data_IF_870033533397
#
_entry.id   IF_870033533397
#
_cell.length_a   1.000
_cell.length_b   1.000
_cell.length_c   1.000
_cell.angle_alpha   90.00
_cell.angle_beta   90.00
_cell.angle_gamma   90.00
#
_symmetry.space_group_name_H-M   'P 1'
#
loop_
_entity.id
_entity.type
_entity.pdbx_description
1 polymer ?
#
# COMPACT_ATOMS: atom_id res chain seq x y z
N UNK A 1 -36.44 32.81 7.33
CA UNK A 1 -37.51 32.92 6.83
C UNK A 1 -38.15 31.44 5.93
N UNK A 2 -39.29 30.57 6.24
CA UNK A 2 -39.37 29.54 5.11
C UNK A 2 -40.81 29.72 4.99
N UNK A 3 -41.02 29.97 3.10
CA UNK A 3 -42.19 30.42 2.78
C UNK A 3 -42.65 28.91 2.39
N UNK A 4 -43.91 29.38 2.65
CA UNK A 4 -44.95 28.02 1.84
C UNK A 4 -45.94 28.42 0.63
N UNK A 5 -45.60 27.38 -0.02
CA UNK A 5 -46.27 27.55 -1.27
C UNK A 5 -47.51 25.91 -1.57
N UNK A 6 -48.35 26.26 -1.47
CA UNK A 6 -49.44 25.10 -2.00
C UNK A 6 -49.36 23.81 -0.41
N UNK A 7 -49.17 24.36 0.60
CA UNK A 7 -49.37 23.28 1.83
C UNK A 7 -48.11 22.00 1.94
N UNK A 8 -46.80 22.53 0.84
CA UNK A 8 -46.00 21.31 0.96
C UNK A 8 -44.60 21.98 1.83
N UNK A 9 -44.53 21.52 2.55
CA UNK A 9 -42.95 21.93 3.18
C UNK A 9 -41.50 21.90 2.36
N UNK A 10 -41.15 22.57 2.03
CA UNK A 10 -39.47 22.34 1.06
C UNK A 10 -38.93 21.93 2.10
N UNK A 11 -38.40 20.87 2.24
CA UNK A 11 -37.11 19.67 2.43
C UNK A 11 -35.83 20.38 1.70
N UNK A 12 -34.81 21.25 2.36
CA UNK A 12 -33.67 21.21 2.19
C UNK A 12 -33.11 20.44 1.02
N UNK A 13 -32.84 21.07 -0.51
CA UNK A 13 -32.21 20.94 -1.31
C UNK A 13 -31.11 19.53 -1.35
N UNK A 14 -32.23 18.42 -1.50
CA UNK A 14 -31.75 17.15 -2.10
C UNK A 14 -31.62 17.33 -4.17
N UNK A 15 -30.79 18.11 -4.78
CA UNK A 15 -30.67 17.95 -5.85
C UNK A 15 -31.04 16.72 -6.52
N UNK A 16 -32.21 16.41 -7.01
CA UNK A 16 -31.90 15.00 -8.49
C UNK A 16 -31.11 15.53 -9.06
N UNK A 17 -29.58 15.58 -9.29
CA UNK A 17 -29.20 15.93 -10.68
C UNK A 17 -29.38 15.09 -11.87
N UNK A 18 -30.10 14.58 -12.53
CA UNK A 18 -30.03 13.35 -13.40
C UNK A 18 -28.26 12.84 -13.83
N UNK A 19 -27.83 11.52 -13.28
CA UNK A 19 -26.53 10.93 -12.99
C UNK A 19 -26.13 11.54 -11.80
N UNK A 20 -26.68 11.97 -10.84
CA UNK A 20 -25.94 12.56 -9.68
C UNK A 20 -25.29 11.04 -8.94
N UNK A 21 -26.13 10.29 -8.93
CA UNK A 21 -25.06 8.97 -8.91
C UNK A 21 -24.11 8.54 -8.84
N UNK A 22 -23.90 8.53 -10.88
CA UNK A 22 -22.90 8.33 -11.26
C UNK A 22 -21.84 9.38 -11.46
N UNK A 23 -21.93 10.73 -11.20
CA UNK A 23 -21.25 11.77 -10.57
C UNK A 23 -20.85 11.50 -9.16
N UNK A 24 -21.19 11.37 -8.14
CA UNK A 24 -20.90 11.24 -7.16
C UNK A 24 -19.99 9.74 -6.86
N UNK A 25 -20.08 8.88 -7.73
CA UNK A 25 -19.29 7.34 -8.07
C UNK A 25 -17.98 7.80 -8.44
N UNK A 26 -18.21 8.39 -9.57
CA UNK A 26 -17.04 8.88 -10.72
C UNK A 26 -15.74 10.11 -9.47
N UNK A 27 -16.51 10.59 -8.68
CA UNK A 27 -15.76 11.73 -7.77
C UNK A 27 -15.25 10.71 -6.61
N UNK A 28 -15.97 9.83 -6.19
CA UNK A 28 -15.56 8.86 -5.26
C UNK A 28 -14.67 7.67 -6.00
N UNK A 29 -14.50 7.24 -7.14
CA UNK A 29 -13.71 6.63 -8.01
C UNK A 29 -11.63 7.62 -8.02
N UNK A 30 -12.30 8.90 -8.55
CA UNK A 30 -11.64 9.78 -8.72
C UNK A 30 -10.50 10.46 -7.09
N UNK A 31 -11.42 10.31 -5.89
CA UNK A 31 -10.40 10.60 -4.89
C UNK A 31 -9.24 9.67 -4.44
N UNK A 32 -9.97 8.15 -4.79
CA UNK A 32 -8.83 7.46 -5.22
C UNK A 32 -7.38 6.72 -5.71
N UNK A 33 -7.20 7.99 -6.95
CA UNK A 33 -6.72 8.56 -7.90
C UNK A 33 -5.52 9.30 -6.96
N UNK A 34 -4.06 8.30 -7.06
CA UNK A 34 -2.41 8.64 -7.23
C UNK A 34 -2.32 9.79 -8.57
N UNK A 35 -1.67 10.85 -7.92
CA UNK A 35 -1.23 11.42 -9.14
C UNK A 35 -0.64 11.26 -10.57
N UNK A 36 0.31 10.23 -10.14
CA UNK A 36 1.01 9.23 -11.29
C UNK A 36 -0.08 8.63 -12.02
N UNK A 37 -1.42 8.33 -11.67
CA UNK A 37 -2.09 7.72 -12.07
C UNK A 37 -3.23 8.85 -12.81
N UNK A 38 -3.49 9.85 -12.76
CA UNK A 38 -3.98 10.83 -13.39
C UNK A 38 -2.99 11.25 -14.49
N UNK A 39 -2.06 11.24 -14.26
CA UNK A 39 -1.08 11.65 -15.56
C UNK A 39 -1.15 10.69 -16.19
N UNK A 40 -1.34 9.23 -15.69
CA UNK A 40 -1.31 8.06 -17.15
C UNK A 40 -2.69 8.03 -17.96
N UNK A 41 -3.95 8.88 -17.15
CA UNK A 41 -5.08 8.71 -17.57
C UNK A 41 -4.97 10.27 -18.76
N UNK A 42 -4.38 11.14 -18.57
CA UNK A 42 -4.02 12.33 -19.38
C UNK A 42 -3.36 11.77 -20.28
N UNK A 43 -2.33 10.51 -20.64
CA UNK A 43 -2.05 9.90 -21.87
C UNK A 43 -2.75 9.40 -22.58
N UNK A 44 -2.89 8.70 -21.67
CA UNK A 44 -4.57 7.44 -22.57
C UNK A 44 -5.26 8.07 -23.60
N UNK A 45 -6.05 9.07 -22.53
CA UNK A 45 -7.17 10.37 -23.28
C UNK A 45 -6.40 10.77 -24.77
N UNK A 46 -4.90 11.35 -24.57
CA UNK A 46 -4.36 12.04 -25.84
C UNK A 46 -4.09 10.77 -26.62
N UNK A 47 -3.55 9.60 -26.10
CA UNK A 47 -3.68 8.38 -27.42
C UNK A 47 -4.53 8.29 -27.99
N UNK A 48 -6.29 8.09 -27.43
CA UNK A 48 -7.24 7.96 -28.27
C UNK A 48 -7.69 8.99 -28.81
N UNK A 49 -7.28 10.15 -28.56
CA UNK A 49 -7.80 11.17 -29.33
C UNK A 49 -7.07 11.34 -30.48
N UNK A 50 -5.92 10.56 -30.75
CA UNK A 50 -5.16 10.61 -31.88
C UNK A 50 -4.64 9.59 -32.54
N UNK A 51 -5.88 8.60 -32.57
CA UNK A 51 -6.20 7.27 -33.49
C UNK A 51 -5.28 6.16 -33.00
N UNK A 52 -4.65 6.21 -31.55
CA UNK A 52 -4.48 4.99 -31.15
C UNK A 52 -3.03 4.67 -31.77
N UNK A 53 -2.26 6.18 -31.85
CA UNK A 53 -0.92 5.75 -33.01
C UNK A 53 0.43 5.91 -31.46
N UNK A 54 0.68 4.33 -31.13
CA UNK A 54 1.39 3.98 -29.87
C UNK A 54 2.53 4.56 -30.12
N UNK A 55 3.54 4.84 -31.06
CA UNK A 55 4.95 5.32 -31.43
C UNK A 55 4.25 6.68 -31.95
N UNK A 56 3.72 7.41 -31.99
CA UNK A 56 3.43 8.96 -31.86
C UNK A 56 3.36 9.41 -30.29
N UNK A 57 2.27 8.84 -29.95
CA UNK A 57 2.01 8.81 -28.22
C UNK A 57 3.37 8.51 -27.16
N UNK A 58 4.29 7.61 -27.74
CA UNK A 58 5.36 7.49 -27.06
C UNK A 58 6.27 8.47 -27.16
N UNK A 59 6.54 9.06 -28.72
CA UNK A 59 7.51 10.04 -28.54
C UNK A 59 7.22 10.85 -28.21
N UNK A 60 5.63 11.66 -28.12
CA UNK A 60 5.13 12.80 -27.78
C UNK A 60 5.12 12.87 -26.11
N UNK A 61 5.26 11.78 -25.50
CA UNK A 61 5.01 11.76 -24.05
C UNK A 61 6.26 11.42 -23.25
N UNK A 62 7.58 10.97 -24.34
CA UNK A 62 8.86 10.55 -23.62
C UNK A 62 9.15 9.52 -22.93
N UNK A 63 7.85 8.37 -23.26
CA UNK A 63 7.43 7.24 -22.28
C UNK A 63 7.95 6.16 -23.81
N UNK A 64 7.98 4.79 -23.33
CA UNK A 64 8.37 4.16 -23.82
C UNK A 64 7.57 2.77 -24.76
N UNK A 65 6.95 2.54 -25.58
CA UNK A 65 5.86 2.16 -26.40
C UNK A 65 5.40 0.50 -25.49
N UNK A 66 6.36 0.20 -24.61
CA UNK A 66 5.75 -1.25 -23.96
C UNK A 66 5.35 -0.66 -22.70
N UNK A 67 5.39 0.49 -22.35
CA UNK A 67 4.53 1.35 -20.95
C UNK A 67 3.49 1.47 -21.05
N UNK A 68 3.28 1.81 -22.40
CA UNK A 68 2.16 2.23 -23.06
C UNK A 68 1.11 0.92 -22.87
N UNK A 69 1.84 0.08 -23.67
CA UNK A 69 0.80 -1.21 -24.12
C UNK A 69 0.71 -1.31 -22.26
N UNK A 70 1.21 -1.94 -21.31
CA UNK A 70 0.93 -2.47 -20.41
C UNK A 70 0.01 -1.73 -19.93
N UNK A 71 0.11 -0.01 -19.85
CA UNK A 71 -0.56 0.91 -19.05
C UNK A 71 -2.17 0.77 -19.63
N UNK A 72 -2.49 0.40 -21.03
CA UNK A 72 -3.49 0.38 -21.65
C UNK A 72 -4.47 -0.94 -21.22
N UNK A 73 -3.18 -2.25 -21.40
CA UNK A 73 -3.86 -3.84 -20.69
C UNK A 73 -3.89 -3.87 -19.24
N UNK A 74 -4.18 -2.57 -18.26
CA UNK A 74 -4.52 -2.82 -16.84
C UNK A 74 -5.48 -1.77 -16.77
N UNK A 75 -5.27 -0.83 -17.68
CA UNK A 75 -6.94 -0.04 -18.07
C UNK A 75 -8.16 -0.61 -18.48
N UNK A 76 -7.70 -1.74 -19.60
CA UNK A 76 -8.73 -2.56 -20.38
C UNK A 76 -9.16 -3.08 -19.44
N UNK A 77 -8.42 -3.91 -17.96
CA UNK A 77 -8.51 -5.02 -17.25
C UNK A 77 -9.24 -4.98 -15.75
N UNK A 78 -8.72 -3.51 -15.36
CA UNK A 78 -9.28 -2.88 -13.87
C UNK A 78 -9.77 -1.27 -14.34
N UNK A 79 -9.64 -0.73 -15.43
CA UNK A 79 -10.30 0.52 -15.35
C UNK A 79 -9.79 1.49 -14.82
N UNK A 80 -9.67 2.70 -14.76
CA UNK A 80 -9.22 3.81 -13.68
C UNK A 80 -8.42 3.18 -12.92
N UNK A 81 -8.77 2.93 -12.30
CA UNK A 81 -8.10 1.75 -11.18
C UNK A 81 -6.73 1.31 -10.91
N UNK A 82 -6.95 0.80 -12.03
CA UNK A 82 -5.73 -0.12 -12.53
C UNK A 82 -4.49 0.79 -12.31
N UNK A 83 -4.62 1.95 -13.61
CA UNK A 83 -3.71 3.01 -13.44
C UNK A 83 -2.54 3.22 -12.28
N UNK A 84 -3.24 3.25 -11.15
CA UNK A 84 -2.98 3.75 -9.99
C UNK A 84 -1.77 2.86 -9.45
N UNK A 85 -0.45 2.96 -8.86
CA UNK A 85 0.80 2.34 -8.30
C UNK A 85 0.97 1.31 -7.59
N UNK A 86 1.42 0.17 -8.36
CA UNK A 86 1.16 -1.42 -7.69
C UNK A 86 2.30 -0.66 -6.43
N UNK A 87 2.38 -1.66 -5.61
CA UNK A 87 3.40 -1.74 -4.61
C UNK A 87 4.38 -2.40 -5.53
N UNK A 88 5.93 -1.80 -5.03
CA UNK A 88 6.89 -2.06 -5.65
C UNK A 88 7.26 -3.07 -4.48
N UNK A 89 7.19 -3.44 -3.83
CA UNK A 89 7.45 -4.54 -2.76
C UNK A 89 7.64 -5.47 -3.31
N UNK A 90 8.89 -6.74 -3.15
CA UNK A 90 8.80 -8.05 -3.07
C UNK A 90 7.67 -8.64 -2.86
N UNK A 91 7.40 -9.32 -3.79
CA UNK A 91 6.24 -10.75 -3.36
C UNK A 91 7.36 -11.84 -2.26
N UNK A 92 8.32 -11.87 -2.29
CA UNK A 92 8.69 -12.65 -1.21
C UNK A 92 9.67 -12.06 -0.70
N UNK A 93 9.32 -11.54 1.01
CA UNK A 93 10.19 -11.01 1.95
C UNK A 93 11.21 -12.21 2.46
N UNK A 94 12.32 -11.49 2.85
CA UNK A 94 13.07 -13.09 4.00
C UNK A 94 12.30 -12.95 5.39
N UNK A 95 12.50 -14.29 4.88
CA UNK A 95 11.78 -14.77 6.74
C UNK A 95 12.58 -15.05 7.67
N UNK A 96 12.32 -14.66 8.80
CA UNK A 96 13.14 -15.12 9.91
C UNK A 96 13.53 -16.62 9.91
N UNK A 97 15.05 -17.27 10.10
CA UNK A 97 14.88 -18.63 9.74
C UNK A 97 15.19 -19.23 11.12
N UNK A 98 15.09 -18.55 12.08
CA UNK A 98 15.25 -18.68 13.68
C UNK A 98 13.71 -18.97 13.98
N UNK A 99 13.81 -20.26 14.57
CA UNK A 99 12.51 -21.33 15.10
C UNK A 99 12.20 -20.30 16.36
N UNK A 100 10.96 -20.24 16.26
CA UNK A 100 10.09 -19.92 17.06
C UNK A 100 10.05 -20.27 18.98
N UNK A 101 10.43 -21.09 18.98
CA UNK A 101 10.81 -21.88 20.67
C UNK A 101 11.94 -20.94 20.95
N UNK A 102 13.16 -20.51 20.17
CA UNK A 102 14.29 -19.98 20.26
C UNK A 102 13.88 -18.15 20.90
N UNK A 103 12.77 -17.77 19.79
CA UNK A 103 12.38 -16.38 20.38
C UNK A 103 12.20 -16.05 21.85
N UNK A 104 10.94 -17.23 22.07
CA UNK A 104 9.89 -17.20 22.82
C UNK A 104 10.71 -17.58 24.39
N UNK A 105 12.24 -18.26 24.21
CA UNK A 105 13.04 -18.80 25.36
C UNK A 105 13.81 -17.46 25.53
N UNK A 106 14.29 -16.80 24.62
CA UNK A 106 14.81 -15.88 24.39
C UNK A 106 14.37 -14.60 25.42
N UNK A 107 13.01 -14.20 24.90
CA UNK A 107 11.70 -13.68 25.53
C UNK A 107 11.93 -13.73 27.39
N UNK A 108 11.54 -14.95 27.27
CA UNK A 108 11.33 -15.61 28.57
C UNK A 108 12.58 -15.26 29.61
N UNK A 109 14.05 -15.41 28.99
CA UNK A 109 15.43 -15.19 29.90
C UNK A 109 15.04 -13.47 30.14
N UNK A 110 14.90 -12.94 28.81
CA UNK A 110 15.33 -11.43 29.12
C UNK A 110 14.02 -10.80 30.40
N UNK A 111 12.71 -11.53 30.39
CA UNK A 111 12.21 -11.29 31.13
C UNK A 111 12.05 -11.17 32.65
N UNK A 112 12.64 -12.44 32.75
CA UNK A 112 13.36 -13.16 33.95
C UNK A 112 14.74 -11.95 34.56
N UNK A 113 15.82 -11.67 33.63
CA UNK A 113 16.43 -11.27 33.80
C UNK A 113 16.65 -9.71 33.03
N UNK A 114 15.83 -8.59 33.72
CA UNK A 114 15.77 -7.47 32.59
C UNK A 114 17.00 -6.77 32.61
N UNK A 115 17.80 -6.77 33.51
CA UNK A 115 19.09 -5.92 33.40
C UNK A 115 20.70 -6.74 32.78
N UNK A 116 20.25 -7.69 31.94
CA UNK A 116 21.38 -8.98 31.46
C UNK A 116 21.42 -8.68 29.77
N UNK A 117 22.66 -8.46 29.77
CA UNK A 117 23.44 -8.56 28.61
C UNK A 117 23.25 -9.23 27.67
N UNK A 118 22.61 -9.10 25.96
CA UNK A 118 22.50 -10.11 25.50
C UNK A 118 23.60 -11.41 25.11
N UNK A 119 24.73 -10.90 25.82
CA UNK A 119 25.70 -11.97 25.95
C UNK A 119 25.93 -13.01 27.27
N UNK A 120 25.15 -12.47 28.32
CA UNK A 120 24.90 -13.43 29.46
C UNK A 120 23.22 -14.52 28.76
N UNK A 121 22.17 -13.51 28.25
CA UNK A 121 20.99 -14.57 27.82
C UNK A 121 21.70 -15.58 26.58
N UNK A 122 23.41 -15.06 25.54
CA UNK A 122 23.12 -15.84 24.69
C UNK A 122 24.17 -17.32 25.53
N UNK A 123 24.81 -16.78 26.65
CA UNK A 123 25.72 -18.30 27.52
C UNK A 123 24.30 -18.87 28.06
N UNK A 124 23.06 -18.66 29.05
CA UNK A 124 22.17 -19.50 28.89
C UNK A 124 21.67 -20.07 27.71
N UNK A 125 21.18 -19.97 26.68
CA UNK A 125 20.44 -20.08 25.80
C UNK A 125 22.07 -21.60 25.23
N UNK A 126 22.91 -20.84 25.53
CA UNK A 126 23.84 -22.08 25.02
C UNK A 126 24.10 -23.05 26.15
N UNK A 127 23.62 -22.97 27.24
CA UNK A 127 24.12 -24.17 28.75
C UNK A 127 22.44 -24.89 28.12
N UNK A 128 21.65 -24.44 27.52
CA UNK A 128 20.01 -25.07 27.07
C UNK A 128 20.33 -26.30 25.72
N UNK A 129 21.66 -26.40 25.48
CA UNK A 129 21.71 -26.61 24.58
C UNK A 129 21.38 -25.69 23.04
N UNK A 130 21.25 -24.66 23.27
CA UNK A 130 20.38 -24.10 21.92
C UNK A 130 21.53 -22.63 21.54
N UNK A 131 22.30 -23.35 20.41
CA UNK A 131 23.30 -22.59 19.61
C UNK A 131 22.87 -21.32 18.83
N UNK A 132 23.03 -20.11 19.60
CA UNK A 132 22.61 -19.08 18.45
C UNK A 132 23.73 -18.11 18.74
N UNK A 133 23.62 -17.19 17.81
CA UNK A 133 24.86 -15.89 17.63
C UNK A 133 24.54 -14.75 18.38
N UNK A 134 25.39 -14.25 19.35
CA UNK A 134 24.68 -12.68 20.06
C UNK A 134 23.99 -12.01 19.23
N UNK A 135 24.31 -11.74 17.95
CA UNK A 135 23.92 -10.94 17.30
C UNK A 135 22.44 -11.61 16.81
N UNK A 136 21.77 -12.79 16.71
CA UNK A 136 20.21 -13.11 16.73
C UNK A 136 20.00 -13.05 18.42
N UNK A 137 20.11 -12.97 19.28
CA UNK A 137 19.73 -12.88 20.56
C UNK A 137 19.36 -11.31 20.40
N UNK A 138 20.10 -10.31 19.65
CA UNK A 138 20.06 -8.69 19.67
C UNK A 138 19.16 -8.45 19.06
N UNK A 139 18.91 -9.38 17.75
CA UNK A 139 17.45 -8.73 17.00
C UNK A 139 16.34 -9.43 17.27
N UNK A 140 16.55 -10.34 18.23
CA UNK A 140 15.34 -11.00 18.55
C UNK A 140 14.60 -9.50 19.72
N UNK A 141 15.95 -9.53 20.64
CA UNK A 141 15.10 -8.40 21.17
C UNK A 141 15.04 -7.32 20.76
N UNK A 142 15.42 -6.37 19.87
CA UNK A 142 15.27 -5.08 19.30
C UNK A 142 13.80 -5.53 18.69
N UNK A 143 13.58 -6.78 18.01
CA UNK A 143 12.12 -6.88 16.78
C UNK A 143 11.62 -6.76 17.99
N UNK A 144 11.19 -6.84 19.18
CA UNK A 144 10.13 -7.30 20.49
C UNK A 144 9.83 -6.39 21.38
N UNK A 145 11.10 -5.11 20.66
CA UNK A 145 10.97 -3.52 22.07
C UNK A 145 11.63 -3.58 23.41
N UNK A 146 12.33 -4.85 23.49
CA UNK A 146 12.93 -5.16 24.99
C UNK A 146 14.39 -4.40 25.26
N UNK A 147 14.76 -3.78 23.79
CA UNK A 147 16.10 -2.85 23.92
C UNK A 147 15.87 -1.86 22.98
N UNK A 148 16.26 -0.65 23.31
CA UNK A 148 16.18 0.53 22.59
C UNK A 148 17.29 0.99 21.53
N UNK A 149 17.44 1.48 21.07
CA UNK A 149 18.44 1.54 19.61
C UNK A 149 19.49 1.55 20.04
#
# INVERSE_FOLDING_TARGET
>A
MRGKYNGCRMTIYGTILPGAISIARSAFLTDKLTERAKYKIRILDWHRAHGNNASLTARHFGIGRMTLYRWLKRFKHYGIIGLNEYSRKPKHLRQPTISGDIVIRTVQLRKQYPAWSKHKLRALLKREGIEVSVSTVGRILKRRGLINR
#
